data_IF_240453994046
#
_entry.id   IF_240453994046
#
_cell.length_a   1.000
_cell.length_b   1.000
_cell.length_c   1.000
_cell.angle_alpha   90.00
_cell.angle_beta   90.00
_cell.angle_gamma   90.00
#
_symmetry.space_group_name_H-M   'P 1'
#
loop_
_entity.id
_entity.type
_entity.pdbx_description
1 polymer ?
#
# COMPACT_ATOMS: atom_id res chain seq x y z
N UNK A 1 -11.41 1.50 -13.07
CA UNK A 1 -11.46 0.21 -12.23
C UNK A 1 -10.35 0.40 -11.03
N UNK A 2 -11.09 0.35 -9.79
CA UNK A 2 -10.57 0.70 -8.68
C UNK A 2 -9.67 -0.77 -8.22
N UNK A 3 -8.69 -1.10 -8.71
CA UNK A 3 -8.57 -2.26 -8.57
C UNK A 3 -7.55 -2.63 -7.04
N UNK A 4 -7.26 -3.43 -6.52
CA UNK A 4 -6.54 -3.91 -5.20
C UNK A 4 -5.28 -3.41 -5.12
N UNK A 5 -5.22 -2.30 -5.65
CA UNK A 5 -3.78 -1.59 -5.70
C UNK A 5 -3.58 -0.78 -3.92
N UNK A 6 -2.41 -0.96 -4.14
CA UNK A 6 -1.65 -0.26 -2.52
C UNK A 6 -0.44 0.22 -3.23
N UNK A 7 -0.22 1.75 -3.00
CA UNK A 7 0.29 2.29 -3.78
C UNK A 7 1.60 2.94 -2.15
N UNK A 8 3.07 2.50 -2.37
CA UNK A 8 3.82 3.27 -1.51
C UNK A 8 4.79 4.19 -2.15
N UNK A 9 4.67 5.41 -1.25
CA UNK A 9 6.08 6.65 -1.97
C UNK A 9 7.00 6.94 -0.72
N UNK A 10 8.14 7.06 -1.13
CA UNK A 10 9.08 7.00 -0.27
C UNK A 10 9.85 8.51 -0.67
N UNK A 11 10.40 9.48 0.07
CA UNK A 11 11.24 10.56 -0.10
C UNK A 11 12.14 10.93 1.34
N UNK A 12 13.64 11.02 1.02
CA UNK A 12 14.81 11.15 1.77
C UNK A 12 14.99 12.44 2.54
N UNK A 13 13.95 13.63 2.18
CA UNK A 13 13.52 15.13 2.78
C UNK A 13 12.60 15.35 2.63
N UNK A 14 12.00 16.55 3.65
CA UNK A 14 11.05 17.36 3.20
C UNK A 14 10.97 17.93 1.91
N UNK A 15 11.89 18.83 1.46
CA UNK A 15 11.97 19.19 0.08
C UNK A 15 11.54 18.13 -0.90
N UNK A 16 12.01 16.90 -0.85
CA UNK A 16 11.66 15.74 -2.10
C UNK A 16 10.01 16.17 -2.50
N UNK A 17 9.72 16.32 -3.63
CA UNK A 17 7.86 16.46 -3.92
C UNK A 17 7.39 14.89 -3.83
N UNK A 18 6.67 14.34 -2.75
CA UNK A 18 5.88 13.26 -2.34
C UNK A 18 4.72 13.58 -3.42
N UNK A 19 4.26 14.98 -3.68
CA UNK A 19 3.24 14.96 -4.57
C UNK A 19 3.93 14.77 -5.89
N UNK A 20 4.71 14.43 -6.40
CA UNK A 20 5.35 13.66 -7.29
C UNK A 20 5.09 12.91 -7.36
N UNK A 21 4.97 11.37 -7.04
CA UNK A 21 5.30 10.68 -6.18
C UNK A 21 3.39 9.74 -6.15
N UNK A 22 2.86 10.54 -5.81
CA UNK A 22 1.52 10.71 -5.09
C UNK A 22 0.51 10.54 -6.79
N UNK A 23 0.71 11.71 -7.39
CA UNK A 23 0.26 12.03 -8.30
C UNK A 23 0.46 10.92 -9.61
N UNK A 24 1.74 10.22 -9.97
CA UNK A 24 2.10 9.07 -10.49
C UNK A 24 1.54 7.91 -9.94
N UNK A 25 1.16 7.93 -8.37
CA UNK A 25 0.35 6.48 -7.89
C UNK A 25 -1.29 6.84 -8.38
N UNK A 26 -1.83 8.04 -8.16
CA UNK A 26 -3.08 8.51 -8.82
C UNK A 26 -3.42 8.06 -10.10
N UNK A 27 -2.07 8.50 -10.66
CA UNK A 27 -2.49 7.86 -12.29
C UNK A 27 -2.54 6.77 -12.69
N UNK A 28 -2.18 5.35 -11.79
CA UNK A 28 -2.10 4.13 -11.86
C UNK A 28 -3.28 3.70 -11.12
N UNK A 29 -4.24 4.46 -10.86
CA UNK A 29 -5.62 4.07 -9.79
C UNK A 29 -5.44 3.97 -8.58
N UNK A 30 -4.48 3.86 -8.00
CA UNK A 30 -4.07 4.00 -6.71
C UNK A 30 -5.00 5.19 -5.87
N UNK A 31 -5.79 4.95 -5.09
CA UNK A 31 -6.54 5.91 -4.24
C UNK A 31 -5.74 6.43 -3.23
N UNK A 32 -5.68 7.62 -2.66
CA UNK A 32 -5.15 8.62 -1.52
C UNK A 32 -5.47 7.39 0.24
N UNK A 33 -6.26 6.70 -0.12
CA UNK A 33 -6.43 6.54 1.19
C UNK A 33 -5.85 4.96 1.29
N UNK A 34 -5.09 4.20 0.14
CA UNK A 34 -4.42 2.93 -0.30
C UNK A 34 -3.05 3.65 -0.37
N UNK A 35 -2.51 5.14 -0.19
CA UNK A 35 -1.46 5.30 -0.41
C UNK A 35 -0.76 5.75 0.97
N UNK A 36 0.37 4.86 1.58
CA UNK A 36 1.64 4.93 2.07
C UNK A 36 2.47 5.69 1.91
N UNK A 37 3.30 6.01 2.52
CA UNK A 37 4.24 7.35 2.62
C UNK A 37 5.22 6.71 3.55
N UNK A 38 6.67 6.35 2.95
CA UNK A 38 7.42 6.66 4.34
C UNK A 38 8.65 7.89 4.05
N UNK A 39 8.51 8.77 5.36
CA UNK A 39 9.68 10.00 5.18
C UNK A 39 10.77 9.46 6.62
N UNK A 40 12.15 9.15 5.58
CA UNK A 40 13.27 9.20 6.61
C UNK A 40 14.01 10.51 7.00
N UNK A 41 13.40 11.60 7.89
CA UNK A 41 14.39 12.43 8.08
C UNK A 41 15.91 11.98 8.54
N UNK A 42 16.23 10.86 8.50
CA UNK A 42 17.79 11.07 8.35
C UNK A 42 17.98 9.56 7.33
N UNK A 43 19.15 9.69 6.76
CA UNK A 43 19.25 8.61 5.96
C UNK A 43 19.80 7.10 6.23
N UNK A 44 19.84 7.46 7.92
CA UNK A 44 20.10 6.47 8.76
C UNK A 44 19.25 5.24 9.39
N UNK A 45 17.71 6.01 9.09
CA UNK A 45 16.64 5.76 9.49
C UNK A 45 16.17 4.32 9.03
N UNK A 46 16.45 3.35 9.34
CA UNK A 46 16.00 2.02 8.56
C UNK A 46 14.53 1.57 8.94
N UNK A 47 14.09 2.09 9.88
CA UNK A 47 12.57 2.16 10.39
C UNK A 47 11.80 2.77 8.94
N UNK A 48 10.82 1.46 8.33
CA UNK A 48 10.34 1.68 7.51
C UNK A 48 8.43 1.85 7.46
N UNK A 49 8.01 2.59 8.55
CA UNK A 49 6.51 1.96 9.26
C UNK A 49 4.89 1.83 7.66
N UNK A 50 5.67 3.27 6.77
CA UNK A 50 4.99 3.00 5.78
C UNK A 50 4.93 1.68 4.86
N UNK A 51 6.19 1.68 4.88
CA UNK A 51 6.19 -0.17 4.05
C UNK A 51 5.59 -1.37 5.02
N UNK A 52 6.11 -1.05 6.07
CA UNK A 52 5.38 -2.25 7.06
C UNK A 52 4.20 -2.28 6.73
N UNK A 53 2.94 -0.76 6.72
CA UNK A 53 1.64 -0.65 7.08
C UNK A 53 0.87 -1.02 5.30
N UNK A 54 1.12 -0.78 4.21
CA UNK A 54 1.66 -1.25 3.24
C UNK A 54 1.56 -2.76 2.85
N UNK A 55 2.86 -3.16 3.37
CA UNK A 55 2.53 -4.20 3.47
C UNK A 55 1.50 -5.25 4.16
N UNK A 56 1.00 -4.61 5.52
CA UNK A 56 -0.20 -5.47 6.19
C UNK A 56 -1.49 -5.55 5.95
N UNK A 57 -1.64 -4.23 4.56
CA UNK A 57 -3.04 -3.91 4.13
C UNK A 57 -3.34 -4.81 2.78
N UNK A 58 -1.84 -5.20 2.15
CA UNK A 58 -1.90 -5.91 1.55
C UNK A 58 -1.95 -7.48 1.78
N UNK A 59 -1.33 -8.08 3.06
CA UNK A 59 -2.22 -9.56 3.37
C UNK A 59 -3.16 -9.26 3.95
N UNK A 60 -3.45 -8.30 4.70
CA UNK A 60 -4.75 -8.25 4.79
C UNK A 60 -6.13 -8.54 3.73
N UNK A 61 -5.74 -7.51 2.75
CA UNK A 61 -6.70 -7.67 1.59
C UNK A 61 -6.70 -9.15 0.79
N UNK A 62 -5.76 -9.74 0.52
CA UNK A 62 -5.69 -11.56 0.37
C UNK A 62 -6.39 -11.78 1.33
N UNK A 63 -6.40 -11.96 2.52
CA UNK A 63 -7.06 -12.71 3.77
C UNK A 63 -8.28 -12.60 3.69
N UNK A 64 -8.61 -11.53 3.53
CA UNK A 64 -10.44 -10.81 3.25
C UNK A 64 -11.29 -11.37 2.18
N UNK A 65 -10.17 -11.54 0.78
CA UNK A 65 -10.21 -11.75 -0.31
C UNK A 65 -10.99 -13.41 -0.38
N UNK A 66 -9.78 -14.17 0.45
CA UNK A 66 -9.84 -15.76 0.99
C UNK A 66 -10.94 -15.81 1.43
N UNK A 67 -11.64 -15.49 2.50
CA UNK A 67 -12.53 -15.60 3.57
C UNK A 67 -13.89 -15.38 2.60
N UNK A 68 -14.02 -14.47 1.53
CA UNK A 68 -15.19 -14.09 0.93
C UNK A 68 -15.35 -15.42 -0.16
N UNK A 69 -14.09 -15.63 -0.78
CA UNK A 69 -14.11 -16.90 -2.04
C UNK A 69 -14.48 -18.22 -1.29
N UNK A 70 -14.24 -18.17 0.31
CA UNK A 70 -14.79 -19.27 1.03
C UNK A 70 -16.13 -19.32 1.20
N UNK A 71 -16.55 -18.61 1.84
CA UNK A 71 -17.96 -17.89 1.84
C UNK A 71 -18.92 -18.19 0.85
N UNK A 72 -18.19 -17.73 -0.33
CA UNK A 72 -19.08 -17.64 -1.98
C UNK A 72 -19.13 -19.41 -2.22
N UNK A 73 -18.42 -20.37 -1.55
CA UNK A 73 -18.27 -21.81 -2.22
C UNK A 73 -17.32 -21.73 -3.09
N UNK A 74 -16.62 -20.80 -3.35
CA UNK A 74 -15.34 -20.56 -4.66
C UNK A 74 -13.80 -21.26 -4.35
N UNK A 75 -13.58 -21.57 -2.75
CA UNK A 75 -12.51 -21.81 -2.21
C UNK A 75 -12.92 -22.88 -1.26
N UNK A 76 -12.68 -24.22 -1.89
CA UNK A 76 -12.76 -25.35 -0.34
C UNK A 76 -11.52 -25.47 0.12
N UNK A 77 -11.59 -26.02 1.52
CA UNK A 77 -10.60 -25.81 1.91
C UNK A 77 -10.13 -27.36 2.22
N UNK A 78 -8.83 -28.19 2.43
CA UNK A 78 -8.52 -29.20 3.27
C UNK A 78 -9.05 -29.02 4.28
#
# INVERSE_FOLDING_TARGET
MTGLLIGYARVSTNDQALTAQKNALAALGVTPEQTFTGQSLTGANRARPGLREALAECRARTRKGVQVAKAKGRLRGK
#
